data_IF_992699015063
#
_entry.id   IF_992699015063
#
_cell.length_a   1.000
_cell.length_b   1.000
_cell.length_c   1.000
_cell.angle_alpha   90.00
_cell.angle_beta   90.00
_cell.angle_gamma   90.00
#
_symmetry.space_group_name_H-M   'P 1'
#
loop_
_entity.id
_entity.type
_entity.pdbx_description
1 polymer ?
#
# COMPACT_ATOMS: atom_id res chain seq x y z
N UNK A 1 25.68 1.79 13.59
CA UNK A 1 25.05 0.50 13.14
C UNK A 1 23.32 0.65 12.67
N UNK A 2 23.45 -0.32 11.48
CA UNK A 2 21.81 0.18 11.46
C UNK A 2 20.97 -1.27 11.38
N UNK A 3 21.42 -1.95 12.38
CA UNK A 3 20.98 -3.48 12.42
C UNK A 3 19.42 -3.30 13.06
N UNK A 4 19.10 -2.63 13.76
CA UNK A 4 17.66 -2.20 14.78
C UNK A 4 16.95 -1.63 13.71
N UNK A 5 17.25 -1.15 12.91
CA UNK A 5 16.28 0.22 12.37
C UNK A 5 16.18 -0.54 10.96
N UNK A 6 16.98 -1.18 10.35
CA UNK A 6 17.08 -2.12 9.38
C UNK A 6 16.24 -2.95 9.29
N UNK A 7 16.27 -3.81 10.45
CA UNK A 7 15.60 -5.44 10.60
C UNK A 7 13.97 -4.63 11.08
N UNK A 8 13.74 -3.80 11.57
CA UNK A 8 12.14 -3.42 12.14
C UNK A 8 11.69 -2.80 10.61
N UNK A 9 12.24 -2.17 9.90
CA UNK A 9 11.59 -1.79 8.58
C UNK A 9 11.28 -2.84 7.86
N UNK A 10 11.86 -4.31 7.44
CA UNK A 10 11.91 -5.32 7.03
C UNK A 10 10.32 -6.08 7.47
N UNK A 11 10.11 -5.80 8.97
CA UNK A 11 9.50 -6.68 9.93
C UNK A 11 8.12 -6.16 8.93
N UNK A 12 7.58 -4.70 8.48
CA UNK A 12 6.38 -4.07 7.99
C UNK A 12 6.46 -3.41 6.86
N UNK A 13 7.67 -3.24 6.18
CA UNK A 13 7.71 -3.03 4.69
C UNK A 13 7.96 -3.94 3.64
N UNK A 14 7.04 -3.34 2.50
CA UNK A 14 7.14 -4.86 1.10
C UNK A 14 8.77 -4.91 0.90
N UNK A 15 9.27 -6.28 0.23
CA UNK A 15 10.44 -6.29 -0.15
C UNK A 15 10.03 -5.44 -1.85
N UNK A 16 11.57 -5.43 -2.21
CA UNK A 16 11.31 -5.32 -3.16
C UNK A 16 11.38 -5.69 -4.32
N UNK A 17 10.45 -6.97 -4.63
CA UNK A 17 10.28 -8.16 -5.37
C UNK A 17 8.55 -8.24 -5.12
N UNK A 18 8.30 -8.02 -3.88
CA UNK A 18 6.57 -8.19 -3.73
C UNK A 18 6.04 -6.60 -4.26
N UNK A 19 6.55 -5.53 -4.35
CA UNK A 19 6.41 -3.74 -4.96
C UNK A 19 6.48 -4.71 -5.94
N UNK A 20 7.17 -5.14 -7.22
CA UNK A 20 7.53 -5.07 -8.15
C UNK A 20 6.02 -5.44 -8.60
N UNK A 21 5.70 -6.77 -8.13
CA UNK A 21 4.72 -7.72 -8.65
C UNK A 21 3.35 -7.06 -8.45
N UNK A 22 3.11 -6.10 -7.75
CA UNK A 22 1.71 -5.46 -7.27
C UNK A 22 1.93 -4.24 -8.74
N UNK A 23 3.00 -3.74 -8.67
CA UNK A 23 3.16 -2.63 -9.88
C UNK A 23 2.72 -3.44 -11.33
N UNK A 24 3.48 -4.07 -11.43
CA UNK A 24 2.89 -5.43 -12.57
C UNK A 24 1.50 -5.40 -12.41
N UNK A 25 0.81 -6.09 -11.26
CA UNK A 25 -0.58 -5.96 -11.67
C UNK A 25 -1.72 -5.23 -11.57
N UNK A 26 -1.38 -4.04 -11.18
CA UNK A 26 -2.28 -2.98 -11.02
C UNK A 26 -1.75 -1.79 -12.44
N UNK A 27 -0.50 -1.80 -12.57
CA UNK A 27 -0.07 -0.74 -13.86
C UNK A 27 -0.85 -0.60 -15.05
N UNK A 28 -1.35 0.14 -16.01
CA UNK A 28 -2.04 0.84 -17.04
C UNK A 28 -1.56 0.59 -17.99
N UNK A 29 -0.03 1.02 -18.05
CA UNK A 29 0.84 1.23 -19.46
C UNK A 29 2.07 0.57 -18.80
N UNK A 30 2.76 -0.34 -19.88
CA UNK A 30 4.23 -0.86 -19.47
C UNK A 30 5.10 -0.30 -18.89
N UNK A 31 5.32 1.18 -18.46
CA UNK A 31 6.63 2.23 -18.08
C UNK A 31 5.52 2.61 -16.99
N UNK A 32 4.02 2.31 -16.09
CA UNK A 32 3.27 3.57 -15.64
C UNK A 32 3.76 2.44 -14.23
N UNK A 33 4.77 3.04 -13.38
CA UNK A 33 4.58 3.03 -12.23
C UNK A 33 4.40 3.97 -11.13
N UNK A 34 3.53 5.20 -11.33
CA UNK A 34 3.34 6.22 -10.35
C UNK A 34 1.83 6.90 -10.93
N UNK A 35 1.20 5.90 -11.44
CA UNK A 35 -0.06 5.96 -11.92
C UNK A 35 -1.11 5.84 -10.38
N UNK A 36 -2.07 6.62 -9.91
CA UNK A 36 -3.29 6.26 -8.67
C UNK A 36 -3.34 5.32 -8.56
N UNK A 37 -4.01 4.24 -9.21
CA UNK A 37 -4.55 2.89 -9.46
C UNK A 37 -2.87 1.87 -8.35
N UNK A 38 -1.56 2.40 -8.99
CA UNK A 38 -0.47 1.45 -8.48
C UNK A 38 -0.26 2.19 -7.51
N UNK A 39 -0.34 3.09 -7.04
CA UNK A 39 0.05 4.17 -5.81
C UNK A 39 -0.84 3.17 -4.39
N UNK A 40 -2.58 3.25 -5.00
CA UNK A 40 -3.44 2.84 -3.97
C UNK A 40 -3.14 0.94 -3.60
N UNK A 41 -2.68 0.43 -5.21
CA UNK A 41 -2.24 -0.71 -4.45
C UNK A 41 -1.02 -0.92 -3.45
N UNK A 42 -0.04 -0.14 -3.75
CA UNK A 42 1.08 -0.44 -2.71
C UNK A 42 0.63 0.04 -1.81
N UNK A 43 0.13 0.83 -1.26
CA UNK A 43 -0.58 1.65 -0.07
C UNK A 43 -1.26 0.32 0.73
N UNK A 44 -2.33 -0.16 -0.14
CA UNK A 44 -3.22 -1.30 0.26
C UNK A 44 -2.49 -1.89 0.89
N UNK A 45 -1.28 -2.85 0.35
CA UNK A 45 -0.18 -3.68 0.60
C UNK A 45 0.24 -3.33 1.66
N UNK A 46 1.02 -2.10 1.69
CA UNK A 46 1.73 -1.68 3.17
C UNK A 46 0.74 -1.39 3.89
N UNK A 47 -0.22 -1.18 4.19
CA UNK A 47 -1.46 -1.13 5.17
C UNK A 47 -1.46 -2.49 5.70
N UNK A 48 -1.54 -3.65 5.04
CA UNK A 48 -2.09 -4.82 5.48
C UNK A 48 -0.69 -5.07 6.75
N UNK A 49 0.61 -5.06 5.46
CA UNK A 49 1.67 -5.43 6.43
C UNK A 49 2.13 -4.30 7.94
N UNK A 50 1.41 -3.39 7.66
CA UNK A 50 1.57 -2.70 9.02
C UNK A 50 0.52 -3.20 10.21
N UNK A 51 -0.40 -3.15 9.72
CA UNK A 51 -1.77 -3.83 10.22
C UNK A 51 -1.19 -5.28 11.10
N UNK A 52 -0.60 -6.02 10.52
CA UNK A 52 -0.28 -7.46 11.07
C UNK A 52 1.21 -6.75 12.06
N UNK A 53 1.81 -6.40 11.68
CA UNK A 53 2.85 -5.65 12.76
C UNK A 53 2.57 -4.90 14.05
N UNK A 54 1.55 -4.23 13.95
CA UNK A 54 0.83 -3.98 15.22
C UNK A 54 0.25 -4.42 15.76
N UNK A 55 -0.38 -5.94 15.42
CA UNK A 55 -1.10 -6.89 16.07
C UNK A 55 0.46 -7.78 16.67
N UNK A 56 1.57 -7.61 16.81
CA UNK A 56 2.33 -8.46 17.59
C UNK A 56 3.37 -7.48 18.45
N UNK A 57 3.16 -6.20 17.61
CA UNK A 57 4.18 -4.56 18.44
C UNK A 57 3.27 -3.74 19.05
N UNK A 58 2.32 -3.88 19.53
CA UNK A 58 0.85 -3.20 19.78
C UNK A 58 1.53 -1.69 20.35
N UNK A 59 2.66 -1.62 20.77
CA UNK A 59 3.51 -0.21 21.67
C UNK A 59 4.34 0.14 20.71
N UNK A 60 4.49 0.04 19.59
CA UNK A 60 5.16 0.57 18.24
C UNK A 60 4.58 1.93 17.64
N UNK A 61 4.41 2.86 18.45
CA UNK A 61 3.63 4.31 18.25
C UNK A 61 4.26 4.93 16.81
N UNK A 62 5.44 4.81 16.42
CA UNK A 62 5.76 5.01 15.08
C UNK A 62 5.04 4.83 14.29
N UNK A 63 5.45 3.02 13.65
CA UNK A 63 4.11 2.48 12.79
C UNK A 63 2.57 2.62 12.55
N UNK A 64 2.51 2.41 13.71
CA UNK A 64 0.83 3.28 13.94
C UNK A 64 0.58 4.92 13.24
N UNK A 65 1.44 5.96 13.54
CA UNK A 65 1.60 6.85 12.61
C UNK A 65 1.44 6.56 11.59
N UNK A 66 2.65 5.58 11.18
CA UNK A 66 2.63 5.77 9.43
C UNK A 66 1.48 4.95 9.37
N UNK A 67 1.19 4.25 9.91
CA UNK A 67 -0.27 3.39 9.26
C UNK A 67 -1.34 4.11 8.96
N UNK A 68 -1.44 5.29 10.26
CA UNK A 68 -2.42 6.03 9.70
C UNK A 68 -2.47 7.05 8.70
N UNK A 69 -1.08 7.82 8.35
CA UNK A 69 -0.71 8.36 7.47
C UNK A 69 -0.94 8.12 6.08
N UNK A 70 -0.91 6.47 6.02
CA UNK A 70 -0.98 5.53 5.13
C UNK A 70 -2.27 5.51 4.54
N UNK A 71 -3.50 5.02 5.77
CA UNK A 71 -4.62 5.21 5.64
C UNK A 71 -5.21 6.80 5.20
N UNK A 72 -4.72 7.61 4.93
CA UNK A 72 -5.09 9.02 4.91
C UNK A 72 -4.81 8.99 3.40
N UNK A 73 -3.70 8.76 3.20
CA UNK A 73 -3.30 8.87 1.51
C UNK A 73 -3.89 8.11 0.44
N UNK A 74 -4.47 7.25 0.97
CA UNK A 74 -4.95 5.92 0.34
C UNK A 74 -6.69 6.49 0.16
N UNK A 75 -7.05 6.97 1.40
CA UNK A 75 -8.10 7.70 0.81
C UNK A 75 -8.56 9.01 0.15
N UNK A 76 -7.41 9.66 0.11
CA UNK A 76 -7.40 10.78 -0.49
C UNK A 76 -7.02 10.61 -2.33
N UNK A 77 -6.24 9.33 -2.31
CA UNK A 77 -5.71 8.84 -3.86
C UNK A 77 -7.18 8.44 -4.34
N UNK A 78 -7.83 7.31 -3.72
CA UNK A 78 -8.84 6.65 -3.70
C UNK A 78 -10.42 7.88 -4.50
N UNK A 79 -10.48 8.72 -3.26
CA UNK A 79 -11.34 9.90 -3.93
C UNK A 79 -11.03 10.60 -4.91
N UNK A 80 -9.97 10.93 -5.34
CA UNK A 80 -9.34 11.59 -6.26
C UNK A 80 -9.66 10.66 -7.91
N UNK A 81 -9.35 9.40 -7.48
CA UNK A 81 -9.52 8.52 -8.91
C UNK A 81 -11.10 8.56 -8.79
N UNK A 82 -11.98 8.41 -7.87
CA UNK A 82 -13.36 7.96 -8.14
C UNK A 82 -14.03 9.81 -8.95
N UNK A 83 -13.43 10.33 -8.68
CA UNK A 83 -14.08 11.87 -9.46
C UNK A 83 -13.14 11.76 -11.13
N UNK A 84 -12.07 11.81 -11.58
CA UNK A 84 -11.04 11.75 -12.55
C UNK A 84 -11.40 10.50 -13.26
N UNK A 85 -11.93 9.17 -12.73
CA UNK A 85 -11.80 8.20 -13.58
C UNK A 85 -12.74 6.92 -12.92
N UNK A 86 -14.19 7.14 -12.81
CA UNK A 86 -15.01 6.40 -12.27
C UNK A 86 -14.93 4.78 -12.47
N UNK A 87 -14.48 4.67 -13.92
CA UNK A 87 -14.42 3.13 -14.29
C UNK A 87 -13.29 2.37 -13.64
N UNK A 88 -12.17 3.07 -13.60
CA UNK A 88 -11.17 2.64 -13.05
C UNK A 88 -10.91 2.51 -11.59
N UNK A 89 -11.98 3.66 -10.84
CA UNK A 89 -12.45 3.26 -9.74
C UNK A 89 -12.80 1.80 -9.59
N UNK A 90 -13.81 2.00 -9.78
CA UNK A 90 -14.80 0.63 -9.52
C UNK A 90 -14.13 -1.02 -10.16
N UNK A 91 -13.21 -0.84 -11.12
CA UNK A 91 -11.87 -1.50 -11.71
C UNK A 91 -10.96 -2.15 -10.47
N UNK A 92 -10.64 -0.95 -9.92
CA UNK A 92 -9.52 -0.81 -9.03
C UNK A 92 -10.15 -1.99 -7.10
N UNK A 93 -11.13 -1.08 -7.39
CA UNK A 93 -11.93 -1.35 -6.05
C UNK A 93 -11.74 -2.93 -6.21
N UNK A 94 -12.62 -3.94 -7.04
CA UNK A 94 -13.27 -5.24 -7.56
C UNK A 94 -11.47 -6.10 -7.46
N UNK A 95 -11.09 -5.19 -7.97
CA UNK A 95 -9.54 -6.46 -8.09
C UNK A 95 -8.59 -6.11 -6.29
N UNK A 96 -8.92 -4.88 -5.72
CA UNK A 96 -8.43 -5.11 -4.40
C UNK A 96 -9.17 -6.03 -3.53
N UNK A 97 -10.54 -5.98 -3.47
CA UNK A 97 -11.64 -7.31 -3.03
C UNK A 97 -10.76 -8.55 -3.49
N UNK A 98 -10.69 -8.98 -4.33
CA UNK A 98 -10.39 -10.05 -4.66
C UNK A 98 -8.67 -10.38 -3.90
N UNK A 99 -7.30 -9.15 -4.05
CA UNK A 99 -6.54 -9.50 -3.50
C UNK A 99 -6.64 -9.24 -1.75
N UNK A 100 -5.97 -10.33 -1.25
CA UNK A 100 -6.06 -10.67 -0.06
C UNK A 100 -4.58 -9.53 0.69
N UNK A 101 -4.74 -8.72 0.95
CA UNK A 101 -3.39 -7.96 1.61
C UNK A 101 -2.95 -8.46 3.17
#
# INVERSE_FOLDING_TARGET
MAGPDSADRKEYMMDKNAKEKIIEKFKTHATDTGSPQVQIAILSAEIGELTRHLQSHKKDFSSRRGLLKKVSERRRLLKYLSHEDPTGHKKLTDILEKTKF
#
